data_IF_623002316301
#
_entry.id   IF_623002316301
#
_cell.length_a   1.000
_cell.length_b   1.000
_cell.length_c   1.000
_cell.angle_alpha   90.00
_cell.angle_beta   90.00
_cell.angle_gamma   90.00
#
_symmetry.space_group_name_H-M   'P 1'
#
loop_
_entity.id
_entity.type
_entity.pdbx_description
1 polymer ?
#
# COMPACT_ATOMS: atom_id res chain seq x y z
N UNK A 1 -0.98 -20.06 40.64
CA UNK A 1 0.30 -21.11 40.63
C UNK A 1 -0.21 -22.34 41.55
N UNK A 2 0.09 -22.10 42.89
CA UNK A 2 -0.52 -23.16 43.84
C UNK A 2 -1.56 -24.15 43.82
N UNK A 3 -2.54 -23.44 43.18
CA UNK A 3 -4.05 -24.03 42.76
C UNK A 3 -4.41 -24.57 41.14
N UNK A 4 -2.91 -24.06 40.45
CA UNK A 4 -3.07 -24.66 38.84
C UNK A 4 -2.69 -26.06 39.31
N UNK A 5 -1.21 -26.17 40.34
CA UNK A 5 -0.61 -27.33 40.72
C UNK A 5 -0.97 -28.68 41.21
N UNK A 6 -2.66 -28.02 41.56
CA UNK A 6 -3.67 -29.25 42.44
C UNK A 6 -2.68 -29.60 43.60
N UNK A 7 -1.79 -28.88 44.08
CA UNK A 7 -0.86 -29.13 45.21
C UNK A 7 -1.62 -29.83 46.38
N UNK A 8 -1.08 -31.05 47.41
CA UNK A 8 -1.72 -31.41 48.64
C UNK A 8 -1.32 -30.24 49.85
N UNK A 9 -1.25 -29.96 50.60
CA UNK A 9 -1.00 -29.13 52.32
C UNK A 9 0.30 -29.83 52.58
N UNK A 10 0.32 -30.96 52.07
CA UNK A 10 1.87 -31.11 52.68
C UNK A 10 2.81 -31.18 51.90
N UNK A 11 2.70 -30.99 50.34
CA UNK A 11 3.02 -30.30 49.06
C UNK A 11 3.83 -29.15 49.22
N UNK A 12 2.54 -28.34 49.36
CA UNK A 12 2.36 -26.91 49.49
C UNK A 12 3.58 -26.36 50.19
N UNK A 13 3.71 -27.16 51.88
CA UNK A 13 5.17 -26.41 52.81
C UNK A 13 6.25 -27.39 52.28
N UNK A 14 6.38 -28.40 51.51
CA UNK A 14 7.65 -28.60 51.23
C UNK A 14 8.34 -28.02 49.65
N UNK A 15 6.92 -27.58 48.93
CA UNK A 15 7.23 -26.73 47.67
C UNK A 15 7.93 -25.50 47.68
N UNK A 16 7.44 -25.01 48.99
CA UNK A 16 7.76 -23.14 48.89
C UNK A 16 9.02 -22.77 49.17
N UNK A 17 9.70 -23.49 49.92
CA UNK A 17 11.20 -23.30 50.46
C UNK A 17 12.01 -23.47 49.03
N UNK A 18 11.55 -24.60 48.00
CA UNK A 18 12.17 -25.00 46.90
C UNK A 18 12.20 -23.68 45.98
N UNK A 19 10.74 -23.21 45.87
CA UNK A 19 10.22 -22.63 44.77
C UNK A 19 10.59 -20.76 44.51
N UNK A 20 11.34 -20.63 46.11
CA UNK A 20 11.65 -19.40 47.09
C UNK A 20 12.90 -19.35 46.32
N UNK A 21 13.75 -20.42 46.95
CA UNK A 21 15.34 -19.83 46.61
C UNK A 21 15.48 -20.58 44.52
N UNK A 22 14.57 -21.04 44.00
CA UNK A 22 14.25 -21.42 42.26
C UNK A 22 13.92 -20.10 41.78
N UNK A 23 13.64 -19.15 42.61
CA UNK A 23 12.79 -17.67 42.46
C UNK A 23 14.18 -16.61 42.35
N UNK A 24 15.12 -16.61 43.52
CA UNK A 24 16.10 -16.02 44.02
C UNK A 24 17.43 -16.31 42.99
N UNK A 25 17.12 -17.29 42.41
CA UNK A 25 18.45 -18.14 41.33
C UNK A 25 18.37 -17.50 40.15
N UNK A 26 16.64 -17.56 39.47
CA UNK A 26 16.86 -16.77 38.37
C UNK A 26 16.39 -15.57 37.93
N UNK A 27 16.39 -14.96 39.25
CA UNK A 27 16.78 -13.16 39.55
C UNK A 27 17.89 -13.28 39.21
N UNK A 28 18.92 -14.24 39.88
CA UNK A 28 20.69 -13.84 39.87
C UNK A 28 20.93 -13.88 38.28
N UNK A 29 20.19 -14.96 37.65
CA UNK A 29 20.69 -15.21 36.41
C UNK A 29 20.21 -14.38 34.96
N UNK A 30 19.17 -13.84 35.47
CA UNK A 30 18.58 -12.80 34.57
C UNK A 30 19.05 -11.16 34.84
N UNK A 31 20.17 -10.84 34.02
CA UNK A 31 20.89 -9.50 34.01
C UNK A 31 19.73 -9.16 33.26
N UNK A 32 19.70 -7.62 33.17
CA UNK A 32 19.31 -6.48 32.38
C UNK A 32 20.50 -5.77 31.55
N UNK A 33 20.07 -6.41 30.26
CA UNK A 33 20.75 -6.46 28.82
C UNK A 33 20.09 -4.90 28.53
N UNK A 34 21.03 -3.71 28.47
CA UNK A 34 20.00 -2.83 27.93
C UNK A 34 19.73 -3.21 26.49
N UNK A 35 18.39 -2.08 26.27
CA UNK A 35 18.31 -2.30 24.52
C UNK A 35 19.13 -0.97 23.66
N UNK A 36 19.86 -2.21 22.80
CA UNK A 36 20.99 -1.35 22.35
C UNK A 36 20.10 -0.17 21.16
N UNK A 37 20.13 0.80 21.87
CA UNK A 37 20.12 2.06 20.93
C UNK A 37 22.20 2.39 20.58
N UNK A 38 22.50 1.07 19.81
CA UNK A 38 23.85 1.44 19.66
C UNK A 38 24.02 0.97 18.04
N UNK A 39 24.72 2.20 17.66
CA UNK A 39 25.40 2.39 16.30
C UNK A 39 26.13 1.63 16.05
N UNK A 40 26.57 0.52 15.50
CA UNK A 40 27.74 -0.34 15.11
C UNK A 40 27.37 -1.95 14.91
N UNK A 41 27.86 -2.15 14.00
CA UNK A 41 27.59 -4.09 13.68
C UNK A 41 28.30 -4.81 14.74
N UNK A 42 29.76 -4.59 15.26
CA UNK A 42 30.68 -4.99 16.38
C UNK A 42 29.66 -4.69 17.53
N UNK A 43 28.77 -4.07 17.93
CA UNK A 43 28.28 -3.54 18.81
C UNK A 43 26.91 -4.16 19.18
N UNK A 44 26.61 -4.48 18.18
CA UNK A 44 25.17 -5.00 18.01
C UNK A 44 25.29 -7.01 18.13
N UNK A 45 26.66 -7.49 17.74
CA UNK A 45 27.23 -8.89 17.96
C UNK A 45 27.63 -9.05 19.19
N UNK A 46 27.99 -8.14 20.17
CA UNK A 46 28.15 -7.85 21.93
C UNK A 46 27.02 -8.45 21.98
N UNK A 47 26.04 -7.17 21.89
CA UNK A 47 25.08 -7.50 22.77
C UNK A 47 23.67 -8.84 22.64
N UNK A 48 23.78 -9.31 20.92
CA UNK A 48 23.31 -10.57 20.95
C UNK A 48 23.67 -10.95 21.46
N UNK A 49 25.42 -11.84 21.50
CA UNK A 49 26.37 -12.70 22.22
C UNK A 49 25.54 -12.45 24.14
N UNK A 50 25.59 -11.67 24.08
CA UNK A 50 24.97 -11.20 26.04
C UNK A 50 23.95 -11.97 25.98
N UNK A 51 22.88 -11.55 25.13
CA UNK A 51 21.50 -11.82 25.20
C UNK A 51 21.44 -13.26 25.24
N UNK A 52 22.22 -14.42 24.26
CA UNK A 52 22.14 -15.31 24.27
C UNK A 52 22.86 -16.30 25.79
N UNK A 53 24.12 -15.58 26.22
CA UNK A 53 24.33 -16.18 27.21
C UNK A 53 23.63 -15.77 28.88
N UNK A 54 22.61 -14.98 28.81
CA UNK A 54 21.65 -14.74 29.21
C UNK A 54 20.68 -15.92 29.26
N UNK A 55 20.03 -16.13 28.41
CA UNK A 55 18.70 -17.49 28.12
C UNK A 55 19.50 -18.62 28.46
N UNK A 56 20.80 -19.00 27.93
CA UNK A 56 21.80 -19.67 28.74
C UNK A 56 21.72 -20.56 29.63
N UNK A 57 22.34 -19.12 30.71
CA UNK A 57 22.13 -18.87 32.47
C UNK A 57 20.88 -18.98 32.71
N UNK A 58 19.97 -19.26 32.26
CA UNK A 58 18.41 -18.81 33.08
C UNK A 58 17.96 -20.61 32.61
N UNK A 59 18.18 -21.02 31.57
CA UNK A 59 18.17 -22.41 30.95
C UNK A 59 18.73 -23.37 32.13
N UNK A 60 19.40 -23.15 32.25
CA UNK A 60 20.83 -24.07 33.52
C UNK A 60 20.00 -23.93 34.88
N UNK A 61 19.92 -22.70 35.10
CA UNK A 61 19.20 -22.79 36.65
C UNK A 61 17.43 -23.49 36.60
N UNK A 62 16.99 -23.65 35.34
CA UNK A 62 15.86 -24.32 35.31
C UNK A 62 15.75 -25.52 35.68
N UNK A 63 17.27 -26.20 34.70
CA UNK A 63 17.71 -27.74 34.56
C UNK A 63 17.86 -27.90 36.22
N UNK A 64 18.84 -27.13 36.57
CA UNK A 64 19.31 -27.40 38.24
C UNK A 64 17.87 -27.71 38.96
N UNK A 65 17.22 -27.34 38.87
CA UNK A 65 16.27 -27.33 39.86
C UNK A 65 15.20 -28.66 39.41
N UNK A 66 14.96 -28.91 38.56
CA UNK A 66 14.35 -30.06 37.82
C UNK A 66 14.15 -31.32 38.91
N UNK A 67 15.52 -31.62 39.39
CA UNK A 67 15.76 -32.85 40.40
C UNK A 67 15.18 -32.35 42.08
N UNK A 68 15.19 -30.86 41.90
CA UNK A 68 15.09 -30.44 43.58
C UNK A 68 13.41 -30.18 43.69
N UNK A 69 12.74 -30.25 42.00
CA UNK A 69 11.38 -30.46 42.02
C UNK A 69 10.79 -32.03 42.13
N UNK A 70 11.79 -32.50 41.53
CA UNK A 70 10.95 -33.56 41.78
C UNK A 70 10.98 -34.10 42.86
N UNK A 71 11.63 -33.85 44.16
CA UNK A 71 11.64 -34.82 45.43
C UNK A 71 10.18 -34.23 46.02
N UNK A 72 9.41 -33.55 45.61
CA UNK A 72 7.99 -32.94 45.97
C UNK A 72 6.75 -32.58 44.72
N UNK A 73 7.47 -32.98 43.71
CA UNK A 73 6.52 -32.93 42.36
C UNK A 73 6.45 -34.28 41.53
N UNK A 74 5.17 -34.46 41.47
CA UNK A 74 5.18 -34.84 40.18
C UNK A 74 5.77 -34.77 38.85
N UNK A 75 6.10 -35.67 37.60
CA UNK A 75 6.50 -35.28 36.83
C UNK A 75 5.47 -34.03 36.08
N UNK A 76 4.56 -34.80 35.74
CA UNK A 76 3.67 -33.41 35.60
C UNK A 76 3.09 -31.89 36.42
N UNK A 77 3.28 -32.19 37.23
CA UNK A 77 3.45 -31.11 37.81
C UNK A 77 4.48 -30.39 37.80
N UNK A 78 5.66 -31.00 37.59
CA UNK A 78 6.88 -30.21 37.06
C UNK A 78 6.60 -29.36 35.93
N UNK A 79 6.25 -30.55 34.76
CA UNK A 79 5.91 -29.81 33.36
C UNK A 79 4.95 -28.49 33.43
N UNK A 80 4.17 -28.97 34.47
CA UNK A 80 2.90 -28.08 34.19
C UNK A 80 3.53 -26.52 34.97
N UNK A 81 4.47 -26.52 36.20
CA UNK A 81 4.98 -25.23 36.58
C UNK A 81 5.98 -24.47 35.42
N UNK A 82 6.77 -25.60 34.89
CA UNK A 82 7.72 -25.02 33.76
C UNK A 82 6.60 -23.96 32.48
N UNK A 83 5.64 -24.64 32.34
CA UNK A 83 4.61 -24.23 31.16
C UNK A 83 3.89 -22.89 31.91
N UNK A 84 3.56 -22.97 33.18
CA UNK A 84 3.34 -21.93 33.67
C UNK A 84 3.79 -20.39 34.12
N UNK A 85 4.98 -21.21 34.55
CA UNK A 85 6.28 -20.26 34.48
C UNK A 85 6.83 -19.40 32.90
N UNK A 86 6.49 -20.21 32.29
CA UNK A 86 7.11 -19.08 30.84
C UNK A 86 5.90 -18.33 30.66
N UNK A 87 4.51 -18.50 31.00
CA UNK A 87 3.67 -17.74 30.93
C UNK A 87 3.26 -16.67 31.97
N UNK A 88 3.88 -16.83 33.27
CA UNK A 88 4.08 -16.16 34.20
C UNK A 88 5.20 -14.87 34.17
N UNK A 89 6.58 -15.38 33.60
CA UNK A 89 7.46 -14.55 33.23
C UNK A 89 7.42 -13.69 31.87
N UNK A 90 6.53 -14.01 31.14
CA UNK A 90 5.97 -12.98 30.51
C UNK A 90 5.36 -12.03 31.05
N UNK A 91 4.72 -12.34 31.98
CA UNK A 91 3.88 -11.39 32.87
C UNK A 91 4.35 -10.80 34.03
N UNK A 92 5.47 -11.62 34.83
CA UNK A 92 6.26 -10.62 35.60
C UNK A 92 7.19 -9.31 35.05
N UNK A 93 7.62 -9.45 33.68
CA UNK A 93 7.92 -8.34 33.43
C UNK A 93 7.03 -7.22 33.21
N UNK A 94 5.96 -7.44 33.05
CA UNK A 94 4.72 -6.40 32.86
C UNK A 94 4.56 -6.11 34.20
N UNK A 95 4.80 -6.52 35.19
CA UNK A 95 4.62 -6.22 36.75
C UNK A 95 5.57 -4.85 37.38
N UNK A 96 6.32 -4.91 36.85
CA UNK A 96 7.60 -4.27 37.27
C UNK A 96 7.71 -2.46 37.28
N UNK A 97 6.79 -2.66 36.47
CA UNK A 97 6.95 -1.20 35.55
C UNK A 97 5.81 -0.39 34.82
N UNK A 98 4.65 -1.21 34.70
CA UNK A 98 3.17 -0.05 34.44
C UNK A 98 2.18 -1.50 34.47
N UNK A 99 1.28 -0.54 35.66
CA UNK A 99 -0.43 -1.31 35.35
C UNK A 99 -0.83 -1.22 33.98
N UNK A 100 -0.29 -2.68 33.63
CA UNK A 100 -0.93 -2.95 32.37
C UNK A 100 -2.50 -3.17 32.78
N UNK A 101 -3.28 -2.50 32.34
CA UNK A 101 -4.83 -2.80 32.08
C UNK A 101 -4.80 -3.83 31.15
N UNK A 102 -5.34 -5.14 31.13
CA UNK A 102 -5.61 -6.25 29.85
C UNK A 102 -6.17 -5.74 29.23
N UNK A 103 -5.84 -5.68 27.89
CA UNK A 103 -7.07 -5.46 27.14
C UNK A 103 -8.22 -6.19 26.93
N UNK A 104 -9.27 -5.63 27.08
CA UNK A 104 -10.35 -7.11 26.85
C UNK A 104 -10.75 -7.52 25.59
N UNK A 105 -10.73 -9.12 26.01
CA UNK A 105 -11.26 -9.76 24.40
C UNK A 105 -12.43 -9.60 23.98
N UNK A 106 -12.96 -8.18 23.56
CA UNK A 106 -13.64 -6.98 22.98
C UNK A 106 -13.17 -5.44 23.35
N UNK A 107 -12.98 -5.13 22.48
CA UNK A 107 -12.20 -3.49 22.83
C UNK A 107 -13.53 -2.04 22.02
N UNK A 108 -14.37 -2.11 22.82
CA UNK A 108 -15.42 -0.96 22.48
C UNK A 108 -15.47 0.01 22.70
N UNK A 109 -15.30 1.10 22.09
CA UNK A 109 -15.50 2.78 22.87
C UNK A 109 -16.59 2.83 23.94
N UNK A 110 -16.61 3.74 24.92
CA UNK A 110 -17.31 3.76 25.74
C UNK A 110 -18.15 5.16 25.14
N UNK A 111 -18.14 5.72 24.48
CA UNK A 111 -18.57 6.79 23.71
C UNK A 111 -18.12 8.18 24.73
N UNK A 112 -17.49 8.19 25.72
CA UNK A 112 -17.47 9.51 26.58
C UNK A 112 -15.56 9.45 25.98
N UNK A 113 -15.46 11.01 25.23
CA UNK A 113 -14.36 10.86 24.54
C UNK A 113 -13.77 11.87 25.93
N UNK A 114 -12.25 11.50 25.54
CA UNK A 114 -11.52 12.13 26.28
C UNK A 114 -10.13 12.75 25.28
N UNK A 115 -9.20 13.96 25.75
CA UNK A 115 -8.16 14.26 25.08
C UNK A 115 -7.04 14.31 25.67
N UNK A 116 -5.90 13.72 25.65
CA UNK A 116 -4.94 13.75 25.96
C UNK A 116 -3.24 14.96 25.41
N UNK A 117 -2.65 15.39 25.59
CA UNK A 117 -1.28 16.02 25.36
C UNK A 117 -0.85 15.37 25.27
N UNK A 118 0.29 14.67 24.18
CA UNK A 118 1.29 13.58 24.15
C UNK A 118 2.54 14.53 23.64
N UNK A 119 2.49 15.66 23.72
CA UNK A 119 4.06 17.00 23.63
C UNK A 119 4.38 17.06 22.27
N UNK A 120 5.43 17.30 22.53
CA UNK A 120 5.77 17.62 21.29
C UNK A 120 6.36 16.97 19.84
N UNK A 121 5.75 17.21 19.17
CA UNK A 121 6.07 16.10 17.95
C UNK A 121 7.50 15.94 17.79
N UNK A 122 8.59 17.49 17.54
CA UNK A 122 9.89 17.45 16.98
C UNK A 122 9.45 17.22 15.62
N UNK A 123 10.56 17.39 14.97
CA UNK A 123 10.82 17.46 13.41
C UNK A 123 10.84 15.73 13.09
N UNK A 124 9.97 15.37 12.13
CA UNK A 124 9.50 13.57 11.86
C UNK A 124 9.68 13.85 10.21
N UNK A 125 10.49 12.58 10.14
CA UNK A 125 10.14 12.41 8.75
C UNK A 125 8.84 11.40 7.95
N UNK A 126 8.24 10.46 9.02
CA UNK A 126 7.75 9.53 8.69
C UNK A 126 6.27 9.66 9.44
N UNK A 127 5.02 9.27 9.32
CA UNK A 127 4.12 8.61 9.90
C UNK A 127 3.53 6.97 9.47
N UNK A 128 3.45 6.69 10.80
CA UNK A 128 3.31 4.80 10.20
C UNK A 128 1.94 5.17 11.26
N UNK A 129 0.90 4.40 10.86
CA UNK A 129 -0.47 4.58 11.28
C UNK A 129 -1.23 3.29 10.83
N UNK A 130 -1.88 2.47 12.00
CA UNK A 130 -3.17 1.70 11.66
C UNK A 130 -3.93 1.10 12.85
N UNK A 131 -4.47 0.56 12.95
CA UNK A 131 -5.69 -0.25 13.79
C UNK A 131 -6.47 1.28 14.28
N UNK A 132 -7.70 1.60 13.30
CA UNK A 132 -8.73 2.50 13.11
C UNK A 132 -7.82 4.01 13.79
N UNK A 133 -6.78 4.33 14.10
CA UNK A 133 -5.81 6.06 14.04
C UNK A 133 -6.68 6.56 13.13
N UNK A 134 -6.95 7.85 12.71
CA UNK A 134 -7.52 9.37 11.91
C UNK A 134 -6.28 10.04 12.70
N UNK A 135 -4.88 10.41 11.58
CA UNK A 135 -4.14 11.64 11.67
C UNK A 135 -4.33 12.38 11.23
N UNK A 136 -4.25 13.56 11.95
CA UNK A 136 -4.82 14.89 11.05
C UNK A 136 -3.81 15.86 11.17
N UNK A 137 -2.58 16.02 9.94
CA UNK A 137 -1.45 17.11 9.70
C UNK A 137 -2.36 18.59 9.57
N UNK A 138 -1.83 19.29 11.23
CA UNK A 138 -2.42 20.16 10.72
C UNK A 138 -1.59 21.76 11.10
N UNK A 139 -1.83 22.67 10.80
CA UNK A 139 -0.86 23.69 11.01
C UNK A 139 -1.12 24.77 12.14
N UNK A 140 -2.13 24.45 12.92
CA UNK A 140 -2.65 24.89 13.68
C UNK A 140 -1.96 24.34 15.08
N UNK A 141 -1.55 22.96 15.07
CA UNK A 141 -1.21 21.97 16.39
C UNK A 141 0.17 22.43 16.60
N UNK A 142 0.59 22.29 17.49
CA UNK A 142 1.58 22.87 18.73
C UNK A 142 2.33 21.63 19.34
N UNK A 143 1.58 20.81 19.65
CA UNK A 143 1.93 19.57 20.15
C UNK A 143 0.93 18.52 19.27
N UNK A 144 1.21 17.18 19.61
CA UNK A 144 0.32 15.54 19.70
C UNK A 144 -0.52 15.70 20.31
N UNK A 145 -2.09 16.21 19.71
CA UNK A 145 -3.24 15.42 20.94
C UNK A 145 -4.04 14.28 20.24
N UNK A 146 -4.10 13.65 21.49
CA UNK A 146 -5.00 12.05 20.85
C UNK A 146 -6.11 12.53 21.89
N UNK A 147 -7.58 12.29 20.56
CA UNK A 147 -8.67 12.44 21.12
C UNK A 147 -9.40 10.56 21.09
N UNK A 148 -9.95 10.26 22.27
CA UNK A 148 -10.38 8.59 22.24
C UNK A 148 -11.24 8.29 23.24
N UNK A 149 -11.99 7.37 23.13
CA UNK A 149 -12.95 7.18 24.47
C UNK A 149 -11.88 6.53 25.60
N UNK A 150 -12.46 7.09 26.68
CA UNK A 150 -11.86 7.16 27.96
C UNK A 150 -11.65 5.84 28.00
N UNK A 151 -11.91 4.43 28.17
CA UNK A 151 -11.67 3.22 27.95
C UNK A 151 -10.13 2.55 26.97
N UNK A 152 -10.07 3.66 26.07
CA UNK A 152 -9.37 3.04 25.27
C UNK A 152 -8.23 4.20 25.13
N UNK A 153 -8.03 5.07 25.68
CA UNK A 153 -7.21 6.02 25.56
C UNK A 153 -5.94 5.38 26.33
N UNK A 154 -5.71 4.99 27.32
CA UNK A 154 -4.80 4.20 28.13
C UNK A 154 -4.02 3.54 27.24
N UNK A 155 -4.55 2.14 25.95
CA UNK A 155 -3.87 1.45 25.33
C UNK A 155 -3.40 1.64 24.31
N UNK A 156 -3.31 3.10 23.73
CA UNK A 156 -2.94 4.04 22.84
C UNK A 156 -1.13 3.92 23.05
N UNK A 157 -0.65 3.85 21.79
CA UNK A 157 1.07 4.43 21.96
C UNK A 157 1.63 4.96 20.75
N UNK A 158 2.51 5.89 21.20
CA UNK A 158 3.09 7.02 20.25
C UNK A 158 4.61 6.29 20.43
N UNK A 159 5.03 5.66 18.98
CA UNK A 159 6.42 5.04 19.21
C UNK A 159 7.10 6.35 18.34
N UNK A 160 8.23 7.00 18.95
CA UNK A 160 9.27 8.08 17.88
C UNK A 160 10.38 7.34 18.11
N UNK A 161 10.99 6.60 16.51
CA UNK A 161 12.35 5.85 15.98
C UNK A 161 12.47 6.49 14.69
N UNK A 162 13.85 6.95 15.18
CA UNK A 162 14.26 7.31 14.01
C UNK A 162 13.45 8.45 13.35
N UNK A 163 13.18 9.56 13.51
CA UNK A 163 12.00 10.36 12.73
C UNK A 163 10.52 9.58 12.26
N UNK A 164 9.92 8.92 12.72
CA UNK A 164 8.90 8.43 12.51
C UNK A 164 8.03 8.41 13.81
N UNK A 165 6.95 8.98 13.66
CA UNK A 165 5.85 9.00 14.14
C UNK A 165 5.04 7.30 14.32
N UNK A 166 5.24 6.65 15.37
CA UNK A 166 4.88 5.19 14.99
C UNK A 166 3.29 5.45 16.05
N UNK A 167 1.92 5.17 15.04
CA UNK A 167 1.08 5.10 16.30
C UNK A 167 0.37 3.57 16.04
N UNK A 168 -0.10 3.48 17.42
CA UNK A 168 -0.30 1.90 17.74
C UNK A 168 -1.02 1.50 18.88
N UNK A 169 -1.70 0.63 18.94
CA UNK A 169 -2.71 -0.03 20.09
C UNK A 169 -1.84 -0.98 20.46
N UNK A 170 -1.70 -1.02 22.44
CA UNK A 170 -0.99 -1.71 23.09
C UNK A 170 -1.71 -2.68 23.89
N UNK A 171 -1.32 -3.93 24.26
CA UNK A 171 -0.33 -4.82 23.35
C UNK A 171 -0.79 -5.36 22.00
N UNK A 172 -0.16 -5.81 20.92
CA UNK A 172 -0.51 -6.63 20.24
C UNK A 172 -0.83 -7.94 20.92
N UNK A 173 -1.40 -8.75 21.53
CA UNK A 173 -1.60 -10.01 21.76
C UNK A 173 -1.92 -10.62 20.44
N UNK A 174 -1.17 -11.48 20.44
CA UNK A 174 -1.25 -13.00 19.44
C UNK A 174 -3.20 -13.34 19.19
N UNK A 175 -3.66 -13.37 20.09
CA UNK A 175 -5.33 -13.38 20.71
C UNK A 175 -5.81 -12.50 19.56
N UNK A 176 -6.94 -12.98 18.77
CA UNK A 176 -8.07 -12.43 17.83
C UNK A 176 -8.73 -11.60 18.64
N UNK A 177 -8.52 -10.29 18.87
CA UNK A 177 -9.62 -9.13 19.41
C UNK A 177 -11.15 -8.95 18.86
N UNK A 178 -12.28 -8.78 19.20
CA UNK A 178 -13.36 -8.40 18.57
C UNK A 178 -13.11 -6.78 18.85
N UNK A 179 -12.82 -5.70 17.91
CA UNK A 179 -12.73 -4.30 17.88
C UNK A 179 -13.90 -4.12 17.60
N UNK A 180 -15.01 -2.57 18.34
CA UNK A 180 -15.63 -2.03 17.53
C UNK A 180 -15.91 -0.99 18.33
N UNK A 181 -16.40 -0.25 17.56
CA UNK A 181 -16.90 0.95 17.73
C UNK A 181 -15.62 2.03 18.02
N UNK A 182 -14.27 1.81 17.66
CA UNK A 182 -13.22 2.63 18.21
C UNK A 182 -13.35 3.91 17.17
N UNK A 183 -13.06 4.69 17.51
CA UNK A 183 -12.97 6.34 17.09
C UNK A 183 -11.81 6.98 17.72
N UNK A 184 -11.03 6.85 17.09
CA UNK A 184 -9.19 7.21 17.67
C UNK A 184 -8.39 8.29 17.04
N UNK A 185 -8.55 9.80 17.61
CA UNK A 185 -8.82 10.87 16.27
C UNK A 185 -6.87 11.16 16.72
N UNK A 186 -6.06 11.69 16.06
CA UNK A 186 -4.52 12.14 16.48
C UNK A 186 -4.83 13.30 15.87
N UNK A 187 -3.97 14.50 16.60
CA UNK A 187 -3.50 15.76 15.46
C UNK A 187 -2.01 15.81 15.81
N UNK A 188 -1.40 16.45 14.90
CA UNK A 188 -0.01 16.42 14.58
C UNK A 188 0.55 17.38 14.47
N UNK A 189 1.40 18.55 14.71
CA UNK A 189 2.31 19.37 13.52
C UNK A 189 2.26 19.32 12.74
N UNK A 190 2.65 20.48 12.00
CA UNK A 190 3.28 20.03 10.58
C UNK A 190 4.57 19.86 10.36
N UNK A 191 5.47 18.85 9.65
CA UNK A 191 6.88 18.56 9.86
C UNK A 191 6.83 19.06 8.41
N UNK A 192 8.39 19.87 8.34
CA UNK A 192 8.78 20.42 7.17
C UNK A 192 9.27 19.10 6.33
N UNK A 193 9.97 18.14 7.20
CA UNK A 193 10.91 16.98 6.68
C UNK A 193 10.03 15.93 6.63
N UNK A 194 8.80 16.10 6.73
CA UNK A 194 7.76 14.83 6.47
C UNK A 194 7.98 14.21 4.92
N UNK A 195 8.04 12.89 4.67
CA UNK A 195 8.46 12.62 3.44
C UNK A 195 7.67 11.14 2.90
N UNK A 196 7.07 10.34 4.13
CA UNK A 196 6.86 9.08 4.14
C UNK A 196 5.79 8.66 4.95
N UNK A 197 4.53 8.14 4.62
CA UNK A 197 3.39 7.68 4.88
C UNK A 197 2.91 6.38 4.92
N UNK A 198 3.02 5.82 5.77
CA UNK A 198 2.13 3.89 6.05
C UNK A 198 1.01 4.15 6.77
N UNK A 199 -0.05 3.57 6.27
CA UNK A 199 -1.36 4.09 6.35
C UNK A 199 -1.85 2.61 6.29
N UNK A 200 -2.22 1.79 7.11
CA UNK A 200 -3.09 0.01 7.32
C UNK A 200 -3.89 -0.06 7.80
N UNK A 201 -4.61 -0.90 8.17
CA UNK A 201 -5.66 -1.84 8.76
C UNK A 201 -6.58 -1.02 9.54
N UNK A 202 -7.69 -0.28 8.80
CA UNK A 202 -9.04 0.96 8.78
C UNK A 202 -8.05 2.20 9.18
N UNK A 203 -6.94 3.07 8.81
CA UNK A 203 -6.27 3.74 9.59
C UNK A 203 -6.44 4.58 8.56
N UNK A 204 -6.22 6.29 8.92
CA UNK A 204 -6.13 7.84 7.86
C UNK A 204 -5.00 8.31 8.49
N UNK A 205 -4.75 9.15 7.25
CA UNK A 205 -4.11 10.22 7.45
C UNK A 205 -5.16 11.42 6.67
N UNK A 206 -4.82 12.20 6.96
CA UNK A 206 -5.64 13.94 6.58
C UNK A 206 -4.85 14.95 6.38
N UNK A 207 -3.87 15.28 5.62
CA UNK A 207 -3.74 16.87 5.75
C UNK A 207 -4.86 17.93 5.61
N UNK A 208 -4.47 19.40 6.28
CA UNK A 208 -5.87 20.24 6.43
C UNK A 208 -4.71 21.40 5.28
N UNK A 209 -3.67 21.03 4.65
CA UNK A 209 -3.00 22.01 4.01
C UNK A 209 -1.89 20.55 2.91
N UNK A 210 -1.44 21.68 1.73
CA UNK A 210 -0.92 20.99 0.95
C UNK A 210 0.27 20.00 1.20
N UNK A 211 0.92 19.28 1.64
CA UNK A 211 2.76 18.70 1.63
C UNK A 211 3.34 18.87 0.79
N UNK A 212 4.50 19.35 1.61
CA UNK A 212 5.51 20.18 0.60
C UNK A 212 6.80 19.24 1.35
N UNK A 213 7.38 18.96 0.18
CA UNK A 213 8.83 18.20 0.33
C UNK A 213 9.27 17.73 -0.94
N UNK A 214 10.34 16.93 -0.56
CA UNK A 214 11.21 16.48 -1.66
C UNK A 214 11.26 14.44 -1.44
N UNK A 215 10.85 13.63 -2.47
CA UNK A 215 10.82 12.39 -2.36
C UNK A 215 9.44 11.67 -1.62
N UNK A 216 8.39 12.16 -2.13
CA UNK A 216 7.42 11.12 -0.90
C UNK A 216 7.06 9.94 -1.28
N UNK A 217 7.06 8.80 -0.39
CA UNK A 217 6.69 7.58 -0.52
C UNK A 217 5.44 7.23 0.44
N UNK A 218 4.33 7.12 0.07
CA UNK A 218 3.21 6.86 0.71
C UNK A 218 2.52 5.36 0.28
N UNK A 219 2.27 4.39 1.05
CA UNK A 219 1.40 3.32 0.88
C UNK A 219 0.27 3.18 1.90
N UNK A 220 -0.45 2.97 1.22
CA UNK A 220 -1.86 2.16 2.11
C UNK A 220 -2.44 0.81 1.76
N UNK A 221 -2.59 0.73 2.66
CA UNK A 221 -3.01 -1.13 2.74
C UNK A 221 -4.28 -1.54 3.47
N UNK A 222 -4.93 -2.57 3.67
CA UNK A 222 -5.87 -3.03 4.62
C UNK A 222 -6.75 -1.98 4.85
N UNK A 223 -7.53 -0.98 3.68
CA UNK A 223 -8.74 -0.64 4.08
C UNK A 223 -8.00 1.35 4.66
N UNK A 224 -6.84 1.24 4.31
CA UNK A 224 -6.16 2.14 4.94
C UNK A 224 -6.48 3.84 3.81
N UNK A 225 -6.48 4.88 4.21
CA UNK A 225 -7.15 6.06 3.45
C UNK A 225 -6.14 7.50 3.89
N UNK A 226 -5.81 7.76 3.30
CA UNK A 226 -4.90 9.12 2.50
C UNK A 226 -5.61 10.45 1.99
N UNK A 227 -6.10 11.80 2.83
CA UNK A 227 -6.19 12.51 1.98
C UNK A 227 -5.27 13.77 2.15
N UNK A 228 -4.42 13.97 1.19
CA UNK A 228 -3.84 15.09 0.52
C UNK A 228 -3.04 15.39 -0.21
N UNK A 229 -2.99 16.73 0.11
CA UNK A 229 -2.25 17.15 -1.62
C UNK A 229 -1.33 17.52 -1.68
N UNK A 230 -0.42 16.94 -2.51
CA UNK A 230 0.83 16.70 -2.72
C UNK A 230 1.80 18.06 -3.02
N UNK A 231 2.95 18.02 -2.70
CA UNK A 231 3.63 19.26 -3.90
C UNK A 231 4.93 19.00 -3.51
N UNK A 232 5.78 17.92 -4.64
CA UNK A 232 6.67 17.13 -4.39
C UNK A 232 7.81 17.93 -5.30
N UNK A 233 8.81 18.32 -5.00
CA UNK A 233 9.81 19.14 -5.85
C UNK A 233 10.78 17.72 -6.31
N UNK A 234 10.80 16.64 -5.69
CA UNK A 234 11.17 15.01 -6.22
C UNK A 234 10.30 14.46 -7.26
N UNK A 235 10.51 13.35 -6.85
CA UNK A 235 9.90 11.81 -7.14
C UNK A 235 9.20 11.11 -6.07
N UNK A 236 7.65 11.43 -6.25
CA UNK A 236 6.60 10.80 -5.34
C UNK A 236 6.06 9.33 -5.51
N UNK A 237 6.50 8.47 -4.97
CA UNK A 237 5.78 7.04 -4.88
C UNK A 237 4.83 6.82 -4.32
N UNK A 238 3.87 6.83 -5.04
CA UNK A 238 2.50 5.98 -4.26
C UNK A 238 2.27 4.30 -4.48
N UNK A 239 1.93 3.97 -3.71
CA UNK A 239 1.74 2.55 -3.60
C UNK A 239 -0.09 2.56 -3.20
N UNK A 240 -0.91 2.19 -3.53
CA UNK A 240 -2.30 2.08 -2.68
C UNK A 240 -2.73 0.37 -3.59
N UNK A 241 -3.31 -0.28 -2.22
CA UNK A 241 -3.45 -1.81 -2.15
C UNK A 241 -4.30 -1.98 -1.17
N UNK A 242 -5.12 -3.37 -1.48
CA UNK A 242 -6.15 -4.07 -0.33
C UNK A 242 -7.26 -3.14 0.08
N UNK A 243 -8.17 -2.84 -0.86
CA UNK A 243 -9.42 -1.59 -0.61
C UNK A 243 -8.28 -0.45 -0.15
N UNK A 244 -7.30 0.22 0.72
CA UNK A 244 -7.05 1.16 0.52
C UNK A 244 -7.32 2.51 -0.65
N UNK A 245 -7.16 3.71 0.08
CA UNK A 245 -7.73 4.72 -1.00
C UNK A 245 -6.78 5.96 -0.56
N UNK A 246 -6.42 6.54 -1.82
CA UNK A 246 -5.74 8.02 -1.83
C UNK A 246 -7.12 9.25 -2.70
N UNK A 247 -6.89 9.83 -2.09
CA UNK A 247 -7.95 11.49 -2.61
C UNK A 247 -7.09 13.03 -2.19
N UNK A 248 -6.44 12.92 -3.10
CA UNK A 248 -5.86 14.26 -3.81
C UNK A 248 -5.04 14.81 -4.74
N UNK A 249 -4.06 16.28 -4.83
CA UNK A 249 -4.01 16.15 -6.17
C UNK A 249 -2.27 16.03 -5.94
N UNK A 250 -1.31 15.72 -6.82
CA UNK A 250 0.09 15.47 -7.00
C UNK A 250 0.66 16.13 -7.83
N UNK A 251 1.71 17.33 -7.40
CA UNK A 251 2.35 17.71 -8.00
C UNK A 251 3.72 17.38 -7.63
N UNK A 252 4.55 17.27 -8.77
CA UNK A 252 5.96 16.49 -8.78
C UNK A 252 6.51 16.40 -9.94
N UNK A 253 8.40 16.32 -9.71
CA UNK A 253 9.46 16.49 -10.96
C UNK A 253 8.77 14.61 -11.55
N UNK A 254 8.97 13.94 -10.67
CA UNK A 254 8.13 12.91 -11.40
C UNK A 254 7.45 11.69 -10.60
N UNK A 255 6.15 11.00 -10.95
CA UNK A 255 5.81 10.12 -9.93
C UNK A 255 5.86 8.09 -10.69
N UNK A 256 5.83 7.38 -9.75
CA UNK A 256 5.61 6.18 -10.18
C UNK A 256 4.35 6.02 -8.85
N UNK A 257 3.46 5.32 -9.79
CA UNK A 257 1.90 4.92 -8.61
C UNK A 257 1.57 3.75 -9.32
N UNK A 258 1.08 2.77 -8.01
CA UNK A 258 0.65 1.69 -8.27
C UNK A 258 -0.27 1.57 -7.75
N UNK A 259 -1.60 1.02 -8.07
CA UNK A 259 -2.63 1.04 -7.68
C UNK A 259 -3.23 -0.32 -8.23
N UNK A 260 -3.86 -1.69 -6.68
CA UNK A 260 -3.57 -2.42 -7.01
C UNK A 260 -4.70 -3.19 -5.92
N UNK A 261 -5.14 -4.62 -6.11
CA UNK A 261 -6.05 -5.11 -5.78
C UNK A 261 -7.48 -3.95 -4.57
N UNK A 262 -7.95 -3.72 -5.52
CA UNK A 262 -8.97 -2.83 -5.40
C UNK A 262 -8.97 -1.32 -4.59
N UNK A 263 -7.68 -0.98 -4.58
CA UNK A 263 -7.28 0.38 -4.23
C UNK A 263 -7.67 1.21 -5.20
N UNK A 264 -7.94 2.23 -4.87
CA UNK A 264 -8.79 3.43 -5.45
C UNK A 264 -7.99 4.81 -5.72
N UNK A 265 -7.34 5.27 -6.25
CA UNK A 265 -6.65 6.75 -6.61
C UNK A 265 -7.87 7.88 -7.06
N UNK A 266 -7.87 8.93 -6.16
CA UNK A 266 -8.84 9.79 -6.61
C UNK A 266 -7.80 11.28 -6.92
N UNK A 267 -7.86 12.04 -7.64
CA UNK A 267 -7.17 13.33 -7.71
C UNK A 267 -6.33 13.23 -9.21
N UNK A 268 -5.50 14.75 -9.66
CA UNK A 268 -5.14 14.75 -10.56
C UNK A 268 -3.10 14.22 -10.01
N UNK A 269 -2.71 14.23 -11.47
CA UNK A 269 -1.06 13.97 -11.49
C UNK A 269 -0.93 14.70 -12.51
N UNK A 270 0.12 15.68 -11.71
CA UNK A 270 0.51 16.74 -12.73
C UNK A 270 2.52 16.56 -12.48
N UNK A 271 3.13 16.31 -13.25
CA UNK A 271 4.37 16.23 -13.53
C UNK A 271 5.23 16.72 -14.42
N UNK A 272 6.24 17.34 -14.12
CA UNK A 272 7.53 17.90 -14.85
C UNK A 272 7.93 16.82 -16.20
N UNK A 273 7.91 15.73 -15.47
CA UNK A 273 8.85 14.61 -16.39
C UNK A 273 8.43 13.35 -16.34
N UNK A 274 8.81 12.65 -15.65
CA UNK A 274 7.69 10.80 -16.12
C UNK A 274 6.77 10.79 -15.57
N UNK A 275 5.66 10.32 -15.67
CA UNK A 275 4.57 9.20 -14.80
C UNK A 275 4.91 8.26 -15.06
N UNK A 276 5.00 7.24 -14.25
CA UNK A 276 5.37 5.80 -14.49
C UNK A 276 3.81 5.55 -13.47
N UNK A 277 2.74 4.61 -14.47
CA UNK A 277 1.46 4.74 -13.61
C UNK A 277 1.14 3.34 -13.68
N UNK A 278 0.45 2.24 -13.16
CA UNK A 278 0.22 1.13 -12.82
C UNK A 278 -1.22 1.11 -12.25
N UNK A 279 -2.52 0.42 -13.07
CA UNK A 279 -3.26 0.30 -12.45
C UNK A 279 -3.84 -1.03 -12.58
N UNK A 280 -4.20 -1.97 -11.46
CA UNK A 280 -4.07 -3.80 -11.78
C UNK A 280 -5.06 -4.41 -10.61
N UNK A 281 -5.30 -5.25 -10.92
CA UNK A 281 -6.07 -6.34 -9.79
C UNK A 281 -7.35 -6.13 -9.22
N UNK A 282 -8.33 -5.35 -10.35
CA UNK A 282 -9.50 -4.36 -9.73
C UNK A 282 -9.31 -3.17 -9.41
N UNK A 283 -8.09 -2.28 -9.04
CA UNK A 283 -7.45 -1.08 -8.48
C UNK A 283 -8.34 -0.45 -9.65
N UNK A 284 -8.77 1.15 -9.08
CA UNK A 284 -9.26 2.01 -9.85
C UNK A 284 -8.23 3.50 -9.62
N UNK A 285 -8.05 3.94 -10.91
CA UNK A 285 -7.63 5.21 -10.74
C UNK A 285 -8.46 6.60 -11.53
N UNK A 286 -9.21 7.01 -11.29
CA UNK A 286 -9.60 8.56 -11.67
C UNK A 286 -9.08 9.75 -11.33
N UNK A 287 -8.64 10.32 -12.50
CA UNK A 287 -8.46 11.65 -12.82
C UNK A 287 -7.27 12.12 -14.06
N UNK A 288 -6.81 12.97 -13.94
CA UNK A 288 -5.86 13.28 -15.00
C UNK A 288 -4.50 13.15 -14.70
N UNK A 289 -3.89 12.44 -15.78
CA UNK A 289 -2.67 12.78 -15.79
C UNK A 289 -2.07 13.34 -16.57
N UNK A 290 -1.19 14.60 -15.97
CA UNK A 290 -0.39 15.63 -17.45
C UNK A 290 1.59 15.60 -16.65
N UNK A 291 2.11 15.19 -17.71
CA UNK A 291 3.82 15.08 -17.65
C UNK A 291 4.05 15.25 -19.18
N UNK A 292 5.91 14.97 -18.56
CA UNK A 292 6.41 15.31 -20.02
C UNK A 292 6.08 13.94 -21.06
N UNK A 293 6.24 13.25 -19.91
CA UNK A 293 6.09 11.28 -20.50
C UNK A 293 5.14 10.23 -19.68
N UNK A 294 4.43 10.17 -20.52
CA UNK A 294 3.37 8.94 -19.60
C UNK A 294 3.60 8.03 -20.22
N UNK A 295 3.80 6.87 -19.23
CA UNK A 295 3.50 5.28 -18.93
C UNK A 295 2.42 4.86 -18.16
N UNK A 296 1.31 4.27 -18.66
CA UNK A 296 0.38 4.12 -18.25
C UNK A 296 -0.18 2.66 -18.79
N UNK A 297 0.19 1.74 -17.64
CA UNK A 297 -0.44 0.17 -17.90
C UNK A 297 -1.73 0.06 -17.08
N UNK A 298 -2.72 -0.18 -17.70
CA UNK A 298 -3.85 -0.78 -17.04
C UNK A 298 -4.16 -2.02 -17.17
N UNK A 299 -4.37 -3.27 -16.23
CA UNK A 299 -4.65 -5.00 -16.58
C UNK A 299 -5.17 -5.33 -14.90
N UNK A 300 -5.67 -6.57 -15.40
CA UNK A 300 -6.39 -7.59 -14.44
C UNK A 300 -7.45 -6.86 -14.24
N UNK A 301 -8.40 -6.37 -14.75
CA UNK A 301 -9.39 -5.87 -14.51
C UNK A 301 -9.30 -4.52 -14.15
N UNK A 302 -8.09 -3.78 -13.45
CA UNK A 302 -8.14 -2.35 -13.52
C UNK A 302 -8.84 -1.44 -14.70
N UNK A 303 -9.21 -0.42 -13.61
CA UNK A 303 -9.55 0.71 -14.64
C UNK A 303 -9.13 2.08 -14.35
N UNK A 304 -9.08 2.62 -15.59
CA UNK A 304 -8.24 4.34 -15.75
C UNK A 304 -9.60 5.49 -16.30
N UNK A 305 -9.75 5.86 -15.26
CA UNK A 305 -10.75 7.15 -16.31
C UNK A 305 -10.00 8.56 -15.68
N UNK A 306 -9.78 9.49 -16.76
CA UNK A 306 -9.17 10.49 -16.79
C UNK A 306 -8.21 11.21 -18.34
N UNK A 307 -8.43 12.46 -18.50
CA UNK A 307 -7.48 12.65 -19.39
C UNK A 307 -6.14 12.46 -19.08
N UNK A 308 -5.50 12.06 -20.46
CA UNK A 308 -3.61 12.34 -20.45
C UNK A 308 -3.20 13.08 -21.26
N UNK A 309 -2.12 14.00 -20.64
CA UNK A 309 -1.97 15.49 -21.56
C UNK A 309 -0.07 15.50 -21.43
N UNK A 310 0.09 14.86 -22.83
CA UNK A 310 1.84 14.70 -22.32
C UNK A 310 2.76 14.83 -23.90
N UNK A 311 3.64 15.30 -24.12
CA UNK A 311 4.81 15.07 -25.03
C UNK A 311 4.28 13.89 -25.81
N UNK A 312 4.86 12.71 -24.84
CA UNK A 312 4.51 11.09 -25.27
C UNK A 312 4.35 10.85 -24.53
N UNK A 313 3.15 9.44 -24.99
CA UNK A 313 2.75 8.74 -24.05
C UNK A 313 2.74 7.27 -24.63
N UNK A 314 3.11 6.51 -23.63
CA UNK A 314 2.90 4.45 -23.75
C UNK A 314 1.56 4.18 -22.64
N UNK A 315 0.40 3.60 -23.58
CA UNK A 315 -0.55 3.71 -22.87
C UNK A 315 -0.80 2.00 -23.36
N UNK A 316 -0.64 1.09 -22.15
CA UNK A 316 -1.49 -0.37 -22.45
C UNK A 316 -2.30 -0.83 -21.22
N UNK A 317 -3.29 -1.11 -22.25
CA UNK A 317 -4.46 -1.92 -21.42
C UNK A 317 -4.83 -3.29 -21.90
N UNK A 318 -4.89 -4.47 -21.16
CA UNK A 318 -4.64 -6.20 -21.09
C UNK A 318 -5.45 -6.52 -19.92
N UNK A 319 -5.87 -7.52 -19.99
CA UNK A 319 -6.62 -8.75 -19.34
C UNK A 319 -7.76 -8.09 -18.26
N UNK A 320 -8.43 -7.74 -19.39
CA UNK A 320 -10.36 -7.40 -19.01
C UNK A 320 -10.09 -6.21 -18.62
N UNK A 321 -9.06 -4.82 -18.25
CA UNK A 321 -8.92 -3.89 -17.98
C UNK A 321 -9.40 -3.07 -19.12
N UNK A 322 -10.01 -1.84 -18.41
CA UNK A 322 -10.65 -0.67 -19.11
C UNK A 322 -10.11 0.88 -18.74
N UNK A 323 -9.73 1.69 -20.16
CA UNK A 323 -9.14 3.12 -19.88
C UNK A 323 -9.95 3.61 -20.74
N UNK A 324 -10.25 4.77 -20.33
CA UNK A 324 -11.33 5.88 -20.88
C UNK A 324 -11.00 7.69 -20.52
N UNK A 325 -10.82 8.43 -21.80
CA UNK A 325 -10.67 9.61 -21.37
C UNK A 325 -9.87 10.61 -22.49
N UNK A 326 -10.06 11.51 -22.61
CA UNK A 326 -9.13 12.45 -23.82
C UNK A 326 -7.79 12.11 -24.12
N UNK A 327 -6.94 12.15 -24.81
CA UNK A 327 -5.72 11.67 -24.33
C UNK A 327 -4.95 12.26 -25.84
N UNK A 328 -4.30 13.81 -25.43
CA UNK A 328 -3.75 14.85 -26.08
C UNK A 328 -2.46 14.68 -25.36
N UNK A 329 -1.48 13.78 -26.38
CA UNK A 329 -0.40 13.54 -26.48
C UNK A 329 -0.02 13.85 -28.29
N UNK A 330 1.72 14.37 -28.56
CA UNK A 330 2.05 14.79 -29.50
C UNK A 330 2.12 13.18 -30.61
N UNK A 331 2.70 12.53 -29.57
CA UNK A 331 3.34 10.88 -30.18
C UNK A 331 2.69 9.62 -28.96
N UNK A 332 1.95 9.14 -29.46
CA UNK A 332 0.87 8.35 -28.90
C UNK A 332 1.28 6.59 -29.41
N UNK A 333 1.94 5.65 -28.09
CA UNK A 333 2.27 4.28 -28.35
C UNK A 333 0.92 3.76 -27.58
N UNK A 334 0.25 2.89 -28.10
CA UNK A 334 -0.48 2.10 -27.57
C UNK A 334 -0.98 0.63 -27.89
N UNK A 335 -1.39 -0.02 -27.12
CA UNK A 335 -1.45 -1.24 -27.10
C UNK A 335 -2.37 -1.81 -26.01
N UNK A 336 -3.03 -2.98 -27.00
CA UNK A 336 -5.04 -3.41 -26.31
C UNK A 336 -4.63 -4.82 -26.60
N UNK A 337 -4.64 -5.44 -25.36
CA UNK A 337 -4.63 -6.92 -25.53
C UNK A 337 -5.49 -7.45 -24.69
N UNK A 338 -5.98 -9.26 -24.77
CA UNK A 338 -6.43 -10.16 -24.29
C UNK A 338 -7.70 -9.32 -23.13
N UNK A 339 -8.52 -9.01 -24.10
CA UNK A 339 -9.94 -8.94 -23.64
C UNK A 339 -10.06 -7.22 -23.38
N UNK A 340 -8.83 -6.31 -23.30
CA UNK A 340 -8.58 -5.35 -22.70
C UNK A 340 -9.68 -4.24 -23.62
N UNK A 341 -9.59 -3.15 -23.14
CA UNK A 341 -10.24 -1.89 -23.64
C UNK A 341 -10.44 -0.68 -23.55
N UNK A 342 -9.30 0.42 -24.41
CA UNK A 342 -9.17 1.74 -24.48
C UNK A 342 -10.10 2.68 -25.32
N UNK A 343 -10.78 3.18 -24.76
CA UNK A 343 -11.78 4.33 -25.45
C UNK A 343 -11.12 6.03 -25.70
N UNK A 344 -10.93 6.71 -26.26
CA UNK A 344 -10.54 7.75 -26.37
C UNK A 344 -10.75 9.19 -27.07
N UNK A 345 -11.00 10.33 -26.83
CA UNK A 345 -10.63 11.56 -27.92
C UNK A 345 -9.17 11.50 -27.88
N UNK A 346 -8.31 11.55 -28.87
CA UNK A 346 -7.23 11.74 -29.41
C UNK A 346 -7.13 12.66 -30.23
N UNK A 347 -6.35 13.67 -29.08
CA UNK A 347 -5.76 14.82 -30.45
C UNK A 347 -3.98 14.57 -30.06
N UNK A 348 -3.71 14.55 -31.23
CA UNK A 348 -2.12 14.75 -31.22
C UNK A 348 -1.33 14.44 -32.82
N UNK A 349 -0.46 13.88 -33.08
CA UNK A 349 0.05 14.05 -34.56
C UNK A 349 0.32 12.32 -35.29
N UNK A 350 1.08 11.99 -34.04
CA UNK A 350 1.23 10.26 -34.80
C UNK A 350 0.65 9.41 -33.70
N UNK A 351 0.06 8.04 -33.89
CA UNK A 351 -0.55 6.74 -33.06
C UNK A 351 0.36 5.76 -33.86
N UNK A 352 0.72 5.29 -32.76
CA UNK A 352 1.12 3.79 -33.27
C UNK A 352 0.43 2.93 -31.86
N UNK A 353 -0.39 1.92 -32.96
CA UNK A 353 -1.19 0.93 -32.00
C UNK A 353 -1.03 -0.57 -32.28
N UNK A 354 -1.19 -1.25 -31.31
CA UNK A 354 -0.97 -2.77 -31.70
C UNK A 354 -2.56 -3.54 -30.56
N UNK A 355 -3.28 -3.67 -31.41
CA UNK A 355 -4.15 -4.83 -30.95
C UNK A 355 -4.44 -6.08 -31.32
N UNK A 356 -5.02 -6.95 -30.15
CA UNK A 356 -4.37 -8.73 -30.64
C UNK A 356 -5.30 -9.27 -29.67
N UNK A 357 -5.85 -10.32 -29.43
CA UNK A 357 -6.39 -11.38 -28.28
C UNK A 357 -7.53 -10.87 -27.76
N UNK A 358 -8.70 -10.19 -29.06
CA UNK A 358 -9.70 -9.76 -28.61
C UNK A 358 -9.44 -8.34 -27.69
N UNK A 359 -8.83 -7.67 -27.85
CA UNK A 359 -8.50 -6.17 -27.70
C UNK A 359 -9.17 -5.26 -28.43
N UNK A 360 -9.72 -3.94 -27.40
CA UNK A 360 -10.57 -3.33 -27.83
C UNK A 360 -9.97 -1.89 -28.23
N UNK A 361 -9.68 -1.07 -29.31
CA UNK A 361 -9.34 0.66 -29.09
C UNK A 361 -10.08 1.14 -29.97
N UNK A 362 -11.04 1.84 -29.39
CA UNK A 362 -11.66 2.99 -30.21
C UNK A 362 -11.37 4.29 -29.88
N UNK A 363 -10.55 4.86 -30.88
CA UNK A 363 -9.94 6.35 -31.20
C UNK A 363 -11.25 7.15 -31.66
N UNK A 364 -11.79 8.35 -31.11
CA UNK A 364 -12.42 9.39 -31.98
C UNK A 364 -11.55 10.86 -31.64
N UNK A 365 -11.92 12.05 -32.26
CA UNK A 365 -11.53 13.67 -32.20
C UNK A 365 -11.18 14.04 -33.45
N UNK A 366 -11.47 15.47 -33.40
CA UNK A 366 -11.86 16.38 -34.12
C UNK A 366 -10.81 16.99 -34.43
N UNK A 367 -9.55 17.09 -34.58
CA UNK A 367 -8.09 17.00 -34.87
C UNK A 367 -7.62 16.31 -35.76
N UNK A 368 -6.94 16.65 -36.53
CA UNK A 368 -6.38 15.90 -37.84
C UNK A 368 -5.01 15.56 -37.12
N UNK A 369 -4.47 14.10 -37.66
CA UNK A 369 -3.52 13.44 -37.13
C UNK A 369 -3.13 12.86 -38.37
N UNK A 370 -1.82 13.16 -38.44
CA UNK A 370 -0.67 13.28 -39.45
C UNK A 370 -0.68 11.76 -40.02
N UNK A 371 -0.12 10.50 -39.00
CA UNK A 371 0.20 9.47 -39.61
C UNK A 371 -0.82 8.40 -38.05
N UNK A 372 -0.97 7.32 -38.77
CA UNK A 372 -1.55 6.29 -37.79
C UNK A 372 -0.95 5.02 -38.32
N UNK A 373 -0.47 4.29 -37.59
CA UNK A 373 0.11 2.77 -37.84
C UNK A 373 -0.84 1.83 -37.06
N UNK A 374 -1.10 0.74 -37.72
CA UNK A 374 -1.84 -0.07 -36.84
C UNK A 374 -1.71 -1.67 -36.96
N UNK A 375 -0.96 -1.98 -36.06
CA UNK A 375 -0.95 -3.66 -36.16
C UNK A 375 -1.96 -4.30 -35.52
N UNK A 376 -2.58 -5.10 -36.35
CA UNK A 376 -3.58 -6.04 -35.40
C UNK A 376 -4.07 -7.59 -36.10
N UNK A 377 -4.25 -8.64 -34.82
CA UNK A 377 -4.34 -9.98 -34.90
C UNK A 377 -5.32 -10.11 -34.01
N UNK A 378 -4.89 -11.72 -34.30
CA UNK A 378 -6.20 -12.05 -33.09
C UNK A 378 -7.26 -11.57 -32.63
N UNK A 379 -8.33 -11.53 -33.61
CA UNK A 379 -9.56 -10.97 -33.27
C UNK A 379 -9.73 -9.53 -32.37
N UNK A 380 -8.39 -8.91 -32.63
CA UNK A 380 -8.40 -7.35 -31.90
C UNK A 380 -9.03 -6.45 -33.28
N UNK A 381 -9.56 -5.13 -32.63
CA UNK A 381 -10.73 -4.50 -33.20
C UNK A 381 -10.17 -3.19 -32.68
N UNK A 382 -10.21 -2.36 -33.91
CA UNK A 382 -9.25 -0.86 -34.20
C UNK A 382 -10.57 -0.06 -34.62
N UNK A 383 -11.22 0.64 -33.65
CA UNK A 383 -11.94 1.88 -34.45
C UNK A 383 -11.99 3.55 -34.04
N UNK A 384 -11.96 3.74 -35.20
CA UNK A 384 -11.64 5.55 -35.69
C UNK A 384 -12.51 5.80 -36.76
N UNK A 385 -13.74 6.01 -36.96
CA UNK A 385 -14.42 6.71 -38.35
C UNK A 385 -14.68 7.70 -37.78
N UNK A 386 -14.43 8.28 -36.95
CA UNK A 386 -14.44 9.42 -36.48
C UNK A 386 -12.88 10.51 -36.61
N UNK A 387 -11.85 9.97 -36.56
CA UNK A 387 -11.15 10.80 -36.01
C UNK A 387 -10.44 11.27 -37.66
N UNK A 388 -10.08 11.91 -37.93
CA UNK A 388 -9.60 12.83 -39.18
C UNK A 388 -8.18 12.38 -39.19
N UNK A 389 -7.36 11.65 -40.21
CA UNK A 389 -6.28 10.73 -40.40
C UNK A 389 -5.51 10.97 -41.62
N UNK A 390 -4.72 11.97 -41.48
CA UNK A 390 -3.86 11.76 -43.36
C UNK A 390 -3.90 10.86 -43.97
N UNK A 391 -2.78 9.71 -42.92
CA UNK A 391 -2.13 8.61 -43.19
C UNK A 391 -2.21 7.43 -42.56
N UNK A 392 -2.73 6.19 -43.02
CA UNK A 392 -2.09 5.01 -42.30
C UNK A 392 -1.66 4.27 -43.10
N UNK A 393 -1.13 3.14 -41.84
CA UNK A 393 -0.63 1.95 -42.49
C UNK A 393 -1.04 0.84 -41.91
N UNK A 394 -2.09 -0.17 -41.89
CA UNK A 394 -2.44 -1.05 -41.26
C UNK A 394 -2.05 -2.55 -41.48
N UNK A 395 -1.62 -3.41 -40.83
CA UNK A 395 -1.30 -4.30 -40.65
C UNK A 395 -2.30 -5.43 -39.78
N UNK A 396 -3.47 -6.28 -40.60
CA UNK A 396 -4.51 -6.78 -39.88
C UNK A 396 -4.24 -8.38 -40.22
N UNK A 397 -4.56 -9.47 -39.48
CA UNK A 397 -4.65 -10.69 -39.71
C UNK A 397 -5.41 -11.63 -38.71
N UNK A 398 -5.39 -12.83 -39.01
CA UNK A 398 -5.90 -13.15 -37.72
C UNK A 398 -7.82 -13.14 -37.29
N UNK A 399 -8.42 -12.66 -38.35
CA UNK A 399 -9.87 -12.38 -38.12
C UNK A 399 -9.85 -11.21 -37.48
N UNK A 400 -9.25 -10.33 -36.97
CA UNK A 400 -9.10 -8.51 -36.59
C UNK A 400 -9.97 -7.77 -37.91
N UNK A 401 -10.36 -6.76 -36.73
CA UNK A 401 -11.27 -5.81 -37.31
C UNK A 401 -10.55 -4.27 -37.70
N UNK A 402 -10.89 -4.05 -38.54
CA UNK A 402 -10.33 -1.77 -38.52
C UNK A 402 -11.14 -1.33 -39.35
N UNK A 403 -11.80 -0.08 -38.63
CA UNK A 403 -12.85 0.93 -38.93
C UNK A 403 -12.19 2.18 -38.87
N UNK A 404 -11.70 2.52 -40.40
CA UNK A 404 -10.97 4.35 -40.29
C UNK A 404 -11.49 4.72 -41.50
N UNK A 405 -11.51 6.50 -41.00
CA UNK A 405 -11.62 7.44 -41.87
C UNK A 405 -10.27 8.30 -42.36
N UNK A 406 -9.73 7.98 -43.94
CA UNK A 406 -8.08 8.69 -44.26
C UNK A 406 -8.96 9.36 -45.48
N UNK A 407 -7.74 10.75 -45.65
CA UNK A 407 -7.80 12.11 -46.11
C UNK A 407 -6.64 11.58 -47.69
N UNK A 408 -5.72 11.52 -47.13
CA UNK A 408 -4.45 11.59 -47.89
C UNK A 408 -4.24 10.24 -48.70
N UNK A 409 -3.92 8.92 -47.62
CA UNK A 409 -2.66 7.49 -48.20
C UNK A 409 -3.23 6.62 -46.91
N UNK A 410 -3.90 5.75 -47.35
CA UNK A 410 -4.41 4.33 -46.99
C UNK A 410 -3.88 3.05 -47.29
N UNK A 411 -2.95 2.53 -46.30
CA UNK A 411 -1.87 1.75 -46.89
C UNK A 411 -2.27 0.51 -45.83
N UNK A 412 -2.68 -0.94 -46.38
CA UNK A 412 -3.42 -1.66 -45.87
C UNK A 412 -2.78 -3.47 -46.70
N UNK A 413 -2.34 -3.83 -45.65
CA UNK A 413 -1.94 -5.07 -45.56
C UNK A 413 -2.87 -6.23 -44.81
N UNK A 414 -3.96 -6.80 -45.42
CA UNK A 414 -4.94 -7.60 -44.32
C UNK A 414 -4.95 -9.68 -45.02
N UNK A 415 -4.78 -10.07 -44.23
CA UNK A 415 -4.53 -11.56 -44.58
C UNK A 415 -5.45 -12.12 -43.27
N UNK A 416 -5.44 -13.62 -43.68
CA UNK A 416 -6.06 -14.38 -42.75
C UNK A 416 -7.76 -14.42 -42.21
N UNK A 417 -8.36 -13.55 -43.05
CA UNK A 417 -9.91 -13.17 -42.54
C UNK A 417 -9.67 -12.05 -42.15
N UNK A 418 -9.30 -11.07 -41.98
CA UNK A 418 -9.47 -9.55 -41.44
C UNK A 418 -9.91 -8.82 -42.72
N UNK A 419 -10.83 -7.89 -41.77
CA UNK A 419 -11.60 -7.16 -42.54
C UNK A 419 -11.21 -5.68 -42.08
N UNK A 420 -11.24 -4.88 -43.14
CA UNK A 420 -10.69 -3.32 -42.80
C UNK A 420 -12.21 -2.63 -43.47
N UNK A 421 -12.58 -1.91 -42.91
CA UNK A 421 -13.83 -1.01 -43.37
C UNK A 421 -13.05 0.71 -43.56
N UNK A 422 -13.40 1.22 -44.71
CA UNK A 422 -12.85 2.73 -44.48
C UNK A 422 -13.93 3.22 -45.28
N UNK A 423 -13.76 4.77 -44.92
CA UNK A 423 -14.11 5.72 -45.35
C UNK A 423 -12.78 7.41 -46.02
N UNK A 424 -13.36 8.38 -46.54
CA UNK A 424 -13.02 9.58 -46.78
C UNK A 424 -12.04 9.03 -48.42
N UNK A 425 -11.31 10.36 -48.24
CA UNK A 425 -11.27 10.39 -50.09
C UNK A 425 -9.48 9.77 -50.26
N UNK A 426 -9.01 9.39 -49.13
CA UNK A 426 -7.77 8.94 -49.44
C UNK A 426 -7.30 8.12 -50.29
N UNK A 427 -6.09 8.08 -51.30
CA UNK A 427 -5.48 7.12 -51.58
C UNK A 427 -5.75 5.41 -51.15
N UNK A 428 -6.19 4.29 -51.52
CA UNK A 428 -5.76 3.09 -51.41
C UNK A 428 -4.57 2.25 -52.46
N UNK A 429 -3.79 1.84 -50.91
CA UNK A 429 -2.91 0.92 -51.42
C UNK A 429 -3.14 0.08 -50.65
N UNK A 430 -3.16 -1.41 -51.43
CA UNK A 430 -3.46 -2.46 -50.80
C UNK A 430 -3.11 -3.20 -51.88
N UNK A 431 -2.46 -4.55 -51.38
CA UNK A 431 -2.84 -6.41 -52.28
C UNK A 431 -3.65 -7.19 -51.70
N UNK A 432 -4.57 -6.81 -50.59
CA UNK A 432 -5.60 -7.52 -50.07
C UNK A 432 -7.22 -7.50 -50.55
N UNK A 433 -7.47 -8.30 -50.67
CA UNK A 433 -9.20 -8.50 -51.05
C UNK A 433 -9.98 -8.07 -50.21
N UNK A 434 -9.54 -8.38 -48.62
CA UNK A 434 -10.90 -8.47 -47.52
C UNK A 434 -11.28 -6.72 -47.22
N UNK A 435 -11.21 -5.32 -48.15
CA UNK A 435 -11.06 -4.03 -48.02
C UNK A 435 -12.74 -3.70 -48.24
N UNK A 436 -13.41 -3.02 -48.10
CA UNK A 436 -14.76 -2.42 -48.05
C UNK A 436 -14.22 -0.80 -48.10
N UNK A 437 -14.97 -0.32 -48.87
CA UNK A 437 -15.38 1.21 -48.53
C UNK A 437 -16.69 1.11 -47.94
N UNK A 438 -16.92 1.98 -46.98
CA UNK A 438 -18.12 2.07 -46.62
C UNK A 438 -19.34 2.91 -46.75
#
# INVERSE_FOLDING_TARGET
MIRELDLSAKQVKAFDPIYKAYREALDRAIRSVPDPVISGEAAQRAALKERLANIAAVAQVKRDYVDRFAEVLTAEQIRLLYNTEGQIGTNIKRAAGESSRQIPRVLSGSGRRVTQDWGEAGDYTAIETGAFFKVVISPSARTITVTADDNVIDFLRLERRGGCLAFSLSPRSSRTRRIENLSISVVVPVSASLREIHVGSYAGVESRMPLRGADFNISMSAYGEVKADLVDSGRTRLQVSSYGTYEGTIECAGAQLSVASYGVLKGALTCTGTADVSVGSYGSLNGDIRAAQVNLAVSSGGKYSGAVKADAASLGVSSYAQAAGAIEVADLKVSVYSSGSLRGAFAGRRCEATVGSYGKLALTGSAVVEDVTVQLSSQGEFSAPDLRVKRYDIRASSYSKAEVWCSELLKIEASSSARVLYDGPGRLETLSDNIRRR
#
